data_IF_870715260110
#
_entry.id   IF_870715260110
#
_cell.length_a   1.000
_cell.length_b   1.000
_cell.length_c   1.000
_cell.angle_alpha   90.00
_cell.angle_beta   90.00
_cell.angle_gamma   90.00
#
_symmetry.space_group_name_H-M   'P 1'
#
loop_
_entity.id
_entity.type
_entity.pdbx_description
1 polymer ?
#
# COMPACT_ATOMS: atom_id res chain seq x y z
N UNK A 1 1.35 5.12 -26.27
CA UNK A 1 1.67 5.13 -24.92
C UNK A 1 0.89 4.31 -23.96
N UNK A 2 1.71 3.24 -23.53
CA UNK A 2 0.82 1.72 -22.68
C UNK A 2 0.09 2.43 -21.30
N UNK A 3 -0.87 2.09 -21.15
CA UNK A 3 -1.85 2.02 -20.17
C UNK A 3 -1.83 1.12 -18.98
N UNK A 4 -1.57 1.77 -17.88
CA UNK A 4 -1.40 0.45 -16.54
C UNK A 4 -2.55 1.57 -15.70
N UNK A 5 -3.06 -0.10 -14.89
CA UNK A 5 -3.71 -0.06 -13.53
C UNK A 5 -2.28 -0.66 -12.54
N UNK A 6 -2.36 0.43 -11.58
CA UNK A 6 -1.96 -0.31 -10.33
C UNK A 6 -2.31 -0.73 -8.58
N UNK A 7 -2.23 -1.68 -8.34
CA UNK A 7 -3.18 -2.42 -7.26
C UNK A 7 -2.17 -2.71 -6.37
N UNK A 8 -1.89 -2.29 -5.00
CA UNK A 8 -0.52 -2.07 -4.32
C UNK A 8 -1.59 -3.00 -2.81
N UNK A 9 -1.73 -4.26 -2.62
CA UNK A 9 -1.46 -4.84 -1.36
C UNK A 9 -0.44 -4.26 -0.14
N UNK A 10 -0.62 -3.55 0.75
CA UNK A 10 0.04 -2.43 1.26
C UNK A 10 0.47 -3.64 2.77
N UNK A 11 0.16 -4.09 2.85
CA UNK A 11 0.64 -5.65 3.77
C UNK A 11 1.62 -6.30 3.84
N UNK A 12 1.30 -6.56 2.67
CA UNK A 12 1.68 -8.40 1.67
C UNK A 12 2.94 -7.66 1.31
N UNK A 13 2.97 -6.48 0.54
CA UNK A 13 4.75 -5.42 0.61
C UNK A 13 5.63 -5.37 1.60
N UNK A 14 4.49 -5.01 2.86
CA UNK A 14 5.54 -4.65 4.15
C UNK A 14 5.97 -5.97 4.68
N UNK A 15 5.23 -6.73 5.15
CA UNK A 15 5.27 -8.26 5.93
C UNK A 15 6.82 -8.67 4.83
N UNK A 16 6.37 -9.03 3.45
CA UNK A 16 7.58 -9.47 2.86
C UNK A 16 8.86 -8.91 2.64
N UNK A 17 8.91 -7.27 2.89
CA UNK A 17 9.98 -6.84 2.48
C UNK A 17 10.93 -6.65 3.92
N UNK A 18 10.27 -6.81 4.71
CA UNK A 18 10.48 -7.13 6.56
C UNK A 18 11.13 -8.07 6.34
N UNK A 19 10.52 -9.56 5.96
CA UNK A 19 10.85 -10.89 6.24
C UNK A 19 11.95 -10.94 5.43
N UNK A 20 12.13 -11.14 4.46
CA UNK A 20 13.41 -11.22 3.35
C UNK A 20 14.12 -10.09 2.87
N UNK A 21 14.33 -8.83 3.74
CA UNK A 21 15.12 -7.83 3.03
C UNK A 21 15.64 -7.02 4.68
N UNK A 22 14.78 -7.53 5.35
CA UNK A 22 14.99 -6.14 6.95
C UNK A 22 14.41 -4.37 6.66
N UNK A 23 13.76 -4.04 5.41
CA UNK A 23 13.44 -2.71 4.99
C UNK A 23 12.21 -2.70 4.94
N UNK A 24 12.37 -0.98 4.61
CA UNK A 24 10.68 -0.90 4.11
C UNK A 24 10.64 -0.73 2.55
N UNK A 25 9.82 -1.20 1.56
CA UNK A 25 9.73 -0.56 0.62
C UNK A 25 9.60 0.65 0.09
N UNK A 26 10.12 1.58 -0.85
CA UNK A 26 10.25 2.90 -1.75
C UNK A 26 9.26 2.54 -2.41
N UNK A 27 8.07 3.48 -2.23
CA UNK A 27 7.07 3.72 -3.14
C UNK A 27 7.38 4.73 -4.39
N UNK A 28 8.54 5.95 -3.69
CA UNK A 28 8.62 6.87 -4.41
C UNK A 28 9.31 6.14 -5.96
N UNK A 29 10.54 5.60 -5.49
CA UNK A 29 11.12 4.62 -6.29
C UNK A 29 10.33 3.48 -7.13
N UNK A 30 9.67 2.63 -6.72
CA UNK A 30 8.45 2.11 -7.21
C UNK A 30 7.36 2.68 -8.45
N UNK A 31 6.83 4.23 -7.96
CA UNK A 31 6.12 4.58 -8.73
C UNK A 31 6.62 5.04 -9.97
N UNK A 32 8.22 6.11 -9.66
CA UNK A 32 8.99 6.75 -11.09
C UNK A 32 9.43 5.12 -11.95
N UNK A 33 9.29 4.08 -11.95
CA UNK A 33 9.89 3.09 -12.77
C UNK A 33 8.41 2.43 -13.01
N UNK A 34 7.51 2.07 -12.43
CA UNK A 34 6.22 1.52 -12.55
C UNK A 34 5.66 2.65 -14.19
N UNK A 35 5.85 3.60 -13.85
CA UNK A 35 4.72 4.83 -14.18
C UNK A 35 5.56 5.27 -15.66
N UNK A 36 7.08 5.33 -15.82
CA UNK A 36 7.84 6.19 -16.79
C UNK A 36 7.32 5.65 -18.26
N UNK A 37 7.00 6.50 -19.07
CA UNK A 37 6.62 6.56 -20.68
C UNK A 37 5.02 5.80 -20.59
N UNK A 38 4.63 5.44 -19.81
CA UNK A 38 3.41 4.90 -19.23
C UNK A 38 2.09 6.01 -18.80
N UNK A 39 0.60 5.67 -18.94
CA UNK A 39 -0.56 6.31 -18.78
C UNK A 39 -1.11 5.67 -17.60
N UNK A 40 -1.07 6.32 -16.90
CA UNK A 40 -1.65 5.56 -14.97
C UNK A 40 -3.34 6.06 -15.58
N UNK A 41 -3.76 4.73 -15.64
CA UNK A 41 -5.42 4.87 -15.34
C UNK A 41 -5.83 4.61 -14.22
N UNK A 42 -5.69 4.05 -13.57
CA UNK A 42 -5.67 3.44 -12.16
C UNK A 42 -4.37 3.68 -11.24
N UNK A 43 -4.80 4.04 -9.96
CA UNK A 43 -3.78 3.29 -8.80
C UNK A 43 -4.08 3.42 -7.16
N UNK A 44 -4.55 2.10 -6.80
CA UNK A 44 -5.21 2.32 -5.29
C UNK A 44 -3.97 1.10 -4.45
N UNK A 45 -3.90 1.87 -3.50
CA UNK A 45 -3.16 1.33 -2.41
C UNK A 45 -4.36 0.73 -1.25
N UNK A 46 -4.04 -0.46 -1.15
CA UNK A 46 -5.01 -1.25 -0.28
C UNK A 46 -4.27 -1.44 1.24
N UNK A 47 -4.76 -0.62 2.13
CA UNK A 47 -4.26 -0.31 3.21
C UNK A 47 -5.15 -0.72 4.40
N UNK A 48 -4.81 -1.23 5.66
CA UNK A 48 -5.34 -1.38 6.94
C UNK A 48 -5.55 0.02 7.55
N UNK A 49 -6.11 0.50 8.42
CA UNK A 49 -6.31 1.51 9.30
C UNK A 49 -6.43 1.25 10.73
N UNK A 50 -5.05 1.37 11.53
CA UNK A 50 -5.11 1.00 12.77
C UNK A 50 -5.13 1.80 13.69
N UNK A 51 -5.49 3.47 13.20
CA UNK A 51 -6.05 4.76 13.70
C UNK A 51 -4.53 5.38 13.96
N UNK A 52 -3.39 4.57 14.30
CA UNK A 52 -2.02 5.33 14.98
C UNK A 52 -1.78 6.61 13.63
N UNK A 53 -1.09 7.45 14.52
CA UNK A 53 -0.34 8.46 13.63
C UNK A 53 0.93 8.15 12.59
N UNK A 54 1.54 7.32 12.56
CA UNK A 54 2.76 6.84 12.16
C UNK A 54 1.91 6.08 10.44
N UNK A 55 0.44 5.26 10.84
CA UNK A 55 0.10 4.93 9.83
C UNK A 55 -0.46 6.07 8.89
N UNK A 56 -1.40 7.04 9.60
CA UNK A 56 -1.54 8.42 9.14
C UNK A 56 -0.75 8.83 8.18
N UNK A 57 0.57 9.06 8.11
CA UNK A 57 1.47 9.90 7.68
C UNK A 57 1.63 8.94 6.13
N UNK A 58 2.31 8.01 6.86
CA UNK A 58 2.32 6.64 5.44
C UNK A 58 1.02 7.10 4.50
N UNK A 59 0.15 6.59 4.70
CA UNK A 59 -1.12 6.82 4.06
C UNK A 59 -0.90 7.98 3.22
N UNK A 60 -0.89 9.19 3.99
CA UNK A 60 -0.62 10.74 3.28
C UNK A 60 0.53 10.58 2.32
N UNK A 61 1.69 9.73 2.10
CA UNK A 61 3.00 9.47 1.32
C UNK A 61 2.34 8.95 0.39
N UNK A 62 1.39 8.00 0.77
CA UNK A 62 0.99 7.31 -0.83
C UNK A 62 -0.13 7.74 -1.61
N UNK A 63 -0.80 8.75 -1.04
CA UNK A 63 -1.79 10.05 -1.47
C UNK A 63 -0.56 10.98 -2.36
N UNK A 64 0.17 11.47 -1.85
CA UNK A 64 1.38 12.10 -2.51
C UNK A 64 1.73 11.51 -3.65
N UNK A 65 2.45 10.34 -3.43
CA UNK A 65 3.01 9.42 -4.88
C UNK A 65 1.88 9.48 -5.76
N UNK A 66 0.68 9.79 -5.85
CA UNK A 66 -0.22 9.53 -6.46
C UNK A 66 -1.49 8.37 -6.52
N UNK A 67 -1.69 7.61 -5.41
CA UNK A 67 -2.43 6.12 -5.05
C UNK A 67 -3.61 7.12 -4.39
N UNK A 68 -4.41 6.40 -5.24
CA UNK A 68 -5.78 6.11 -4.34
C UNK A 68 -5.40 5.26 -3.12
N UNK A 69 -5.99 5.47 -1.83
CA UNK A 69 -5.46 4.83 -1.04
C UNK A 69 -6.72 4.60 -0.21
N UNK A 70 -7.45 3.34 -0.56
CA UNK A 70 -8.69 2.59 0.08
C UNK A 70 -8.10 1.83 1.75
N UNK A 71 -8.84 2.28 2.39
CA UNK A 71 -8.64 1.93 4.03
C UNK A 71 -9.79 0.82 4.65
N UNK A 72 -8.93 -0.74 5.04
CA UNK A 72 -10.20 -1.43 5.59
C UNK A 72 -10.00 -1.41 7.08
N UNK A 73 -10.83 -1.22 7.82
CA UNK A 73 -10.41 -1.12 9.31
C UNK A 73 -9.90 -2.13 10.11
N UNK A 74 -8.86 -1.87 10.77
CA UNK A 74 -8.30 -3.16 11.35
C UNK A 74 -9.22 -4.12 12.61
N UNK A 75 -9.79 -4.89 12.09
CA UNK A 75 -10.76 -6.10 12.89
C UNK A 75 -9.81 -7.15 13.93
N UNK A 76 -9.88 -6.70 14.93
CA UNK A 76 -9.26 -7.51 16.25
C UNK A 76 -10.56 -8.36 16.06
N UNK A 77 -10.60 -9.55 16.35
CA UNK A 77 -11.62 -10.32 16.59
C UNK A 77 -11.17 -11.17 18.15
N UNK A 78 -12.46 -11.34 18.50
CA UNK A 78 -12.70 -12.14 20.09
C UNK A 78 -11.90 -13.00 19.71
N UNK A 79 -11.49 -14.41 18.74
CA UNK A 79 -10.61 -15.22 18.39
C UNK A 79 -9.52 -15.17 18.54
N UNK A 80 -8.86 -13.77 18.74
CA UNK A 80 -7.71 -13.17 18.44
C UNK A 80 -7.01 -13.32 17.16
N UNK A 81 -7.72 -13.92 15.62
CA UNK A 81 -7.33 -13.75 14.31
C UNK A 81 -7.67 -11.76 13.99
N UNK A 82 -6.66 -12.17 13.40
CA UNK A 82 -6.12 -10.59 12.65
C UNK A 82 -6.83 -10.79 11.00
N UNK A 83 -8.16 -10.06 10.81
CA UNK A 83 -7.90 -9.99 9.40
C UNK A 83 -7.59 -8.95 8.94
N UNK A 84 -6.66 -8.82 8.29
CA UNK A 84 -5.83 -7.55 7.80
C UNK A 84 -5.98 -7.98 6.06
N UNK A 85 -6.25 -9.18 5.55
CA UNK A 85 -6.30 -9.69 4.02
C UNK A 85 -7.35 -8.45 3.24
N UNK A 86 -6.19 -8.46 2.00
CA UNK A 86 -7.90 -7.53 1.15
C UNK A 86 -8.08 -8.43 -0.14
N UNK A 87 -7.36 -9.82 0.03
CA UNK A 87 -8.22 -10.72 -0.58
C UNK A 87 -9.72 -11.66 -0.46
#
# INVERSE_FOLDING_TARGET
>A
METISILVDVQNVYYTTKQAYGRNFDYNKFWAKATGNRKVVKAVAYAIDRGDQKQKQFQNILKAIGFEVKLKPYIQRSDGSAKGDWD
#
